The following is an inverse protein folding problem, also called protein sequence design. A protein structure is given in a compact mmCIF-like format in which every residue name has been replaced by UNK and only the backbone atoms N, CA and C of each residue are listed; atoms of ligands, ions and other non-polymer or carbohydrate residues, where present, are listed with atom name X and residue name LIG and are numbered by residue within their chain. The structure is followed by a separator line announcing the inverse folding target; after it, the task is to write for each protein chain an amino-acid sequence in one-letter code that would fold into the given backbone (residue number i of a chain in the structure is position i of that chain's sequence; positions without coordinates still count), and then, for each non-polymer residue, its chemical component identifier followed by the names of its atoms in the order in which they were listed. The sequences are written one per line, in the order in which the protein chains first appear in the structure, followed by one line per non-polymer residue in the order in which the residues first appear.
data_IF_128702795367
#
_entry.id   IF_128702795367
#
_cell.length_a   1.000
_cell.length_b   1.000
_cell.length_c   1.000
_cell.angle_alpha   90.00
_cell.angle_beta   90.00
_cell.angle_gamma   90.00
#
_symmetry.space_group_name_H-M   'P 1'
#
loop_
_entity.id
_entity.type
_entity.pdbx_description
1 polymer ?
#
# COMPACT_ATOMS: atom_id res chain seq x y z
N UNK A 1 -60.66 53.12 -34.86
CA UNK A 1 -59.18 53.30 -34.43
C UNK A 1 -58.78 52.73 -32.89
N UNK A 2 -59.74 51.58 -32.48
CA UNK A 2 -59.39 50.80 -31.61
C UNK A 2 -59.38 49.17 -31.42
N UNK A 3 -59.06 48.63 -32.14
CA UNK A 3 -58.07 47.53 -32.58
C UNK A 3 -56.59 46.46 -32.30
N UNK A 4 -56.20 47.95 -32.76
CA UNK A 4 -54.40 47.53 -33.19
C UNK A 4 -53.70 47.35 -31.70
N UNK A 5 -54.40 47.64 -30.55
CA UNK A 5 -54.00 47.75 -29.45
C UNK A 5 -54.10 46.57 -28.24
N UNK A 6 -54.89 45.62 -28.72
CA UNK A 6 -55.18 44.50 -28.11
C UNK A 6 -54.65 43.58 -28.25
N UNK A 7 -54.13 43.25 -29.82
CA UNK A 7 -53.31 42.24 -29.87
C UNK A 7 -51.76 41.87 -29.84
N UNK A 8 -51.21 42.97 -29.91
CA UNK A 8 -49.80 43.84 -29.29
C UNK A 8 -49.52 42.82 -27.30
N UNK A 9 -50.55 43.72 -26.81
CA UNK A 9 -50.61 43.42 -25.51
C UNK A 9 -50.60 42.35 -25.28
N UNK A 10 -51.83 41.02 -25.76
CA UNK A 10 -51.61 39.61 -25.42
C UNK A 10 -50.39 38.93 -26.09
N UNK A 11 -49.68 39.35 -27.45
CA UNK A 11 -48.55 38.68 -27.54
C UNK A 11 -46.94 39.18 -26.54
N UNK A 12 -47.31 40.14 -25.90
CA UNK A 12 -46.20 40.76 -24.81
C UNK A 12 -46.68 39.64 -23.62
N UNK A 13 -47.25 39.64 -23.38
CA UNK A 13 -47.81 38.94 -22.17
C UNK A 13 -47.74 36.99 -22.32
N UNK A 14 -47.83 36.66 -23.34
CA UNK A 14 -47.37 35.47 -23.84
C UNK A 14 -46.00 35.04 -23.90
N UNK A 15 -45.66 35.71 -24.38
CA UNK A 15 -43.56 36.07 -24.76
C UNK A 15 -43.37 35.93 -23.20
N UNK A 16 -43.51 37.51 -22.32
CA UNK A 16 -43.06 36.90 -20.50
C UNK A 16 -43.57 35.67 -20.12
N UNK A 17 -44.62 35.50 -20.05
CA UNK A 17 -45.33 34.32 -19.69
C UNK A 17 -44.26 32.47 -20.18
N UNK A 18 -44.13 32.42 -21.21
CA UNK A 18 -43.49 31.24 -22.25
C UNK A 18 -41.67 31.61 -21.47
N UNK A 19 -41.40 32.91 -21.42
CA UNK A 19 -39.96 33.16 -21.01
C UNK A 19 -39.86 32.57 -19.31
N UNK A 20 -40.29 33.08 -18.78
CA UNK A 20 -40.56 32.86 -17.16
C UNK A 20 -40.85 31.43 -17.08
N UNK A 21 -41.13 30.90 -17.91
CA UNK A 21 -41.85 28.79 -18.19
C UNK A 21 -40.58 28.40 -18.30
N UNK A 22 -39.84 28.66 -19.07
CA UNK A 22 -37.92 28.35 -19.92
C UNK A 22 -36.96 28.46 -18.70
N UNK A 23 -37.18 29.58 -18.49
CA UNK A 23 -36.12 29.92 -16.97
C UNK A 23 -36.66 29.18 -15.63
N UNK A 24 -37.87 28.99 -15.55
CA UNK A 24 -37.86 28.14 -14.51
C UNK A 24 -37.63 26.37 -14.87
N UNK A 25 -37.82 25.90 -16.08
CA UNK A 25 -37.11 24.23 -16.50
C UNK A 25 -35.79 24.43 -16.55
N UNK A 26 -34.70 25.09 -16.86
CA UNK A 26 -33.51 25.31 -16.53
C UNK A 26 -33.31 25.45 -15.20
N UNK A 27 -33.73 26.14 -13.85
CA UNK A 27 -33.51 25.78 -12.98
C UNK A 27 -33.63 24.45 -12.07
N UNK A 28 -34.66 23.63 -12.55
CA UNK A 28 -34.49 22.50 -12.37
C UNK A 28 -33.68 20.97 -13.12
N UNK A 29 -32.68 21.43 -13.70
CA UNK A 29 -31.86 20.61 -14.20
C UNK A 29 -30.46 20.09 -13.52
N UNK A 30 -30.66 21.27 -12.92
CA UNK A 30 -28.93 21.35 -12.03
C UNK A 30 -28.68 20.26 -10.74
N UNK A 31 -30.10 20.01 -10.07
CA UNK A 31 -29.95 19.31 -8.52
C UNK A 31 -29.30 17.52 -9.09
N UNK A 32 -29.71 16.76 -10.13
CA UNK A 32 -29.35 15.44 -10.37
C UNK A 32 -28.24 15.22 -10.62
N UNK A 33 -27.57 16.07 -10.91
CA UNK A 33 -26.18 16.02 -11.77
C UNK A 33 -24.78 16.04 -9.97
N UNK A 34 -25.08 17.03 -9.02
CA UNK A 34 -24.65 17.19 -8.69
C UNK A 34 -23.63 16.12 -7.42
N UNK A 35 -24.92 15.02 -7.04
CA UNK A 35 -24.26 14.18 -6.22
C UNK A 35 -23.75 13.18 -6.65
N UNK A 36 -23.74 12.60 -8.23
CA UNK A 36 -22.60 11.07 -8.68
C UNK A 36 -21.56 11.83 -9.20
N UNK A 37 -21.25 12.92 -9.14
CA UNK A 37 -20.08 13.95 -9.25
C UNK A 37 -19.59 13.95 -7.90
N UNK A 38 -19.97 14.28 -6.96
CA UNK A 38 -19.03 14.54 -6.01
C UNK A 38 -18.52 12.96 -5.15
N UNK A 39 -19.14 12.15 -5.75
CA UNK A 39 -18.98 10.97 -5.09
C UNK A 39 -17.65 10.60 -6.25
N UNK A 40 -17.87 10.88 -7.56
CA UNK A 40 -16.39 10.46 -8.31
C UNK A 40 -15.42 10.73 -8.13
N UNK A 41 -15.22 12.38 -8.00
CA UNK A 41 -14.53 13.65 -8.05
C UNK A 41 -13.66 13.31 -6.34
N UNK A 42 -14.29 13.15 -4.92
CA UNK A 42 -13.75 12.58 -3.97
C UNK A 42 -13.10 11.44 -3.73
N UNK A 43 -13.75 10.44 -4.11
CA UNK A 43 -13.31 8.67 -3.80
C UNK A 43 -11.88 8.76 -4.63
N UNK A 44 -11.59 9.13 -5.73
CA UNK A 44 -10.30 8.96 -6.20
C UNK A 44 -9.23 9.69 -5.62
N UNK A 45 -9.55 11.38 -4.87
CA UNK A 45 -8.42 11.82 -4.03
C UNK A 45 -8.15 10.97 -2.82
N UNK A 46 -9.42 11.09 -2.55
CA UNK A 46 -9.16 10.54 -0.53
C UNK A 46 -8.21 9.15 -1.04
N UNK A 47 -8.88 7.96 -1.99
CA UNK A 47 -7.86 6.90 -2.31
C UNK A 47 -6.24 7.42 -2.31
N UNK A 48 -6.14 8.60 -3.53
CA UNK A 48 -4.59 9.12 -3.82
C UNK A 48 -3.60 9.30 -2.40
N UNK A 49 -4.47 9.95 -1.60
CA UNK A 49 -4.33 10.81 -0.18
C UNK A 49 -3.73 9.65 0.61
N UNK A 50 -4.29 8.69 0.69
CA UNK A 50 -4.79 7.86 2.11
C UNK A 50 -3.18 6.97 1.66
N UNK A 51 -3.49 6.38 0.24
CA UNK A 51 -2.18 5.98 -0.29
C UNK A 51 -1.13 6.20 0.19
N UNK A 52 -0.80 7.46 -0.21
CA UNK A 52 0.40 8.05 0.04
C UNK A 52 1.01 8.41 0.93
N UNK A 53 0.22 8.94 2.25
CA UNK A 53 0.21 8.84 3.75
C UNK A 53 0.39 7.54 4.35
N UNK A 54 -0.38 6.28 3.92
CA UNK A 54 0.37 5.46 3.97
C UNK A 54 1.60 4.87 4.11
N UNK A 55 1.91 4.86 2.63
CA UNK A 55 3.56 4.71 2.34
C UNK A 55 4.72 5.44 2.80
N UNK A 56 4.50 7.20 3.33
CA UNK A 56 4.95 7.74 4.12
C UNK A 56 4.86 7.67 5.31
N UNK A 57 3.68 7.11 6.30
CA UNK A 57 3.86 6.41 7.54
C UNK A 57 5.01 4.96 7.47
N UNK A 58 4.63 3.94 6.36
CA UNK A 58 5.99 3.12 6.32
C UNK A 58 7.63 2.81 6.28
N UNK A 59 7.53 4.62 5.59
CA UNK A 59 9.06 4.80 4.96
C UNK A 59 9.46 5.28 6.22
N UNK A 60 8.74 5.66 7.41
CA UNK A 60 9.11 6.59 8.42
C UNK A 60 8.93 5.22 9.43
N UNK A 61 8.56 4.26 9.47
CA UNK A 61 8.88 3.40 10.50
C UNK A 61 10.11 2.77 9.98
N UNK A 62 10.62 2.58 8.82
CA UNK A 62 11.91 2.30 8.35
C UNK A 62 13.20 2.68 8.88
N UNK A 63 12.83 3.97 9.07
CA UNK A 63 14.06 4.94 9.02
C UNK A 63 13.95 5.01 10.50
N UNK A 64 13.01 4.91 11.68
CA UNK A 64 12.68 5.31 12.90
C UNK A 64 13.73 3.87 13.74
N UNK A 65 13.24 2.94 12.74
CA UNK A 65 13.79 1.47 13.22
C UNK A 65 15.46 1.16 13.06
N UNK A 66 15.54 1.61 11.91
CA UNK A 66 17.14 1.84 11.23
C UNK A 66 18.38 2.99 12.39
N UNK A 67 16.90 4.03 12.85
CA UNK A 67 17.90 4.77 14.31
C UNK A 67 17.42 4.13 15.60
N UNK A 68 16.91 3.22 15.54
CA UNK A 68 16.60 2.90 17.03
C UNK A 68 15.77 3.25 17.87
N UNK A 69 14.80 4.40 17.04
CA UNK A 69 13.62 4.77 17.44
C UNK A 69 12.54 4.37 17.32
N UNK A 70 11.35 4.83 18.64
CA UNK A 70 10.73 3.78 18.78
C UNK A 70 9.56 4.95 17.74
N UNK A 71 8.54 3.64 17.06
CA UNK A 71 7.39 4.00 15.90
C UNK A 71 6.08 3.71 16.56
N UNK A 72 4.98 4.54 15.99
CA UNK A 72 3.66 4.24 16.27
C UNK A 72 3.17 4.39 14.74
N UNK A 73 2.05 3.60 14.31
CA UNK A 73 1.13 3.44 13.19
C UNK A 73 0.18 4.02 13.71
N UNK A 74 -0.98 4.41 12.50
CA UNK A 74 -1.90 4.29 12.47
C UNK A 74 -2.93 4.26 11.33
N UNK A 75 -4.05 3.41 11.00
CA UNK A 75 -4.82 3.21 10.06
C UNK A 75 -6.10 3.91 10.14
N UNK A 76 -6.48 4.37 8.82
CA UNK A 76 -8.18 4.70 8.51
C UNK A 76 -8.88 3.74 8.52
N UNK A 77 -9.66 4.28 9.56
CA UNK A 77 -10.64 3.75 9.74
C UNK A 77 -12.04 3.56 8.69
N UNK A 78 -12.28 5.60 8.75
CA UNK A 78 -13.19 5.74 7.95
C UNK A 78 -12.64 7.38 7.61
N UNK A 79 -13.39 7.73 6.29
CA UNK A 79 -13.56 8.97 6.01
C UNK A 79 -14.95 9.38 5.52
N UNK A 80 -15.66 10.52 6.49
CA UNK A 80 -16.82 10.85 6.16
C UNK A 80 -16.55 11.37 5.67
N UNK A 81 -17.02 12.20 3.99
CA UNK A 81 -17.28 13.75 3.46
C UNK A 81 -18.70 14.03 3.95
N UNK A 82 -18.64 15.15 4.43
CA UNK A 82 -19.17 16.07 4.66
C UNK A 82 -19.02 17.60 3.59
N UNK A 83 -20.27 17.41 2.71
CA UNK A 83 -20.26 18.23 1.49
C UNK A 83 -21.58 19.65 2.45
N UNK A 84 -21.16 20.67 1.82
CA UNK A 84 -22.06 21.59 1.65
C UNK A 84 -22.22 22.51 0.76
N UNK A 85 -23.46 23.33 -0.02
CA UNK A 85 -23.31 23.95 -0.69
C UNK A 85 -24.52 25.08 -0.43
N UNK A 86 -24.07 26.41 -0.69
CA UNK A 86 -24.49 27.34 0.21
C UNK A 86 -24.55 27.94 -1.46
N UNK A 87 -25.70 28.54 -1.90
CA UNK A 87 -25.84 29.46 -3.21
C UNK A 87 -26.84 30.96 -2.44
N UNK A 88 -25.53 31.67 -2.52
CA UNK A 88 -25.81 33.28 -2.11
C UNK A 88 -26.28 33.79 -3.21
N UNK A 89 -27.40 34.00 -3.51
CA UNK A 89 -28.03 35.29 -4.57
C UNK A 89 -28.14 36.87 -3.50
N UNK A 90 -27.56 37.58 -3.51
CA UNK A 90 -27.34 38.76 -2.85
C UNK A 90 -28.19 39.90 -4.44
N UNK A 91 -29.14 40.48 -3.90
CA UNK A 91 -29.92 41.10 -4.87
C UNK A 91 -30.26 42.81 -4.13
N UNK A 92 -28.96 43.91 -4.41
CA UNK A 92 -29.21 45.28 -3.42
C UNK A 92 -29.66 45.68 -4.07
N UNK A 93 -31.29 46.35 -3.79
CA UNK A 93 -31.95 47.17 -4.17
C UNK A 93 -31.42 48.75 -3.46
N UNK A 94 -30.64 49.43 -4.10
CA UNK A 94 -30.34 50.38 -3.76
C UNK A 94 -31.57 51.54 -4.13
N UNK A 95 -32.62 52.20 -3.43
CA UNK A 95 -33.17 52.81 -3.33
C UNK A 95 -32.84 54.57 -3.33
N UNK A 96 -31.60 55.02 -3.69
CA UNK A 96 -31.31 56.31 -4.11
C UNK A 96 -31.68 57.40 -4.37
N UNK A 97 -32.24 58.28 -3.45
CA UNK A 97 -32.99 59.66 -3.36
C UNK A 97 -31.98 60.84 -4.68
N UNK A 98 -32.58 61.24 -4.99
CA UNK A 98 -32.92 61.60 -6.37
C UNK A 98 -31.50 62.82 -7.05
N UNK A 99 -30.66 63.00 -6.86
CA UNK A 99 -29.90 63.97 -6.93
C UNK A 99 -28.25 63.25 -7.58
N UNK A 100 -28.09 61.93 -7.74
CA UNK A 100 -27.18 61.48 -8.30
C UNK A 100 -27.38 60.39 -9.38
N UNK A 101 -27.43 60.77 -10.52
CA UNK A 101 -27.94 60.08 -11.82
C UNK A 101 -26.75 59.11 -12.26
N UNK A 102 -26.30 58.24 -11.45
CA UNK A 102 -25.21 56.84 -11.57
C UNK A 102 -26.54 55.90 -11.89
N UNK A 103 -26.26 55.46 -13.07
CA UNK A 103 -27.34 54.49 -13.51
C UNK A 103 -27.83 53.37 -12.78
N UNK A 104 -29.36 52.89 -12.81
CA UNK A 104 -29.77 51.51 -12.04
C UNK A 104 -28.63 50.39 -12.41
N UNK A 105 -27.68 50.32 -11.97
CA UNK A 105 -27.16 49.07 -11.86
C UNK A 105 -27.75 48.67 -10.59
N UNK A 106 -28.15 47.46 -11.11
CA UNK A 106 -28.51 46.41 -9.93
C UNK A 106 -27.34 45.40 -9.77
N UNK A 107 -26.53 45.13 -9.10
CA UNK A 107 -25.30 44.51 -9.07
C UNK A 107 -26.02 43.14 -8.24
N UNK A 108 -26.57 42.05 -9.41
CA UNK A 108 -26.88 41.05 -8.90
C UNK A 108 -25.49 39.98 -8.85
N UNK A 109 -25.12 39.44 -7.45
CA UNK A 109 -23.68 38.96 -7.55
C UNK A 109 -24.28 37.25 -7.05
N UNK A 110 -24.39 36.42 -8.01
CA UNK A 110 -24.49 35.18 -7.51
C UNK A 110 -23.42 34.40 -7.17
N UNK A 111 -22.77 34.00 -6.16
CA UNK A 111 -21.87 33.26 -5.47
C UNK A 111 -22.52 31.84 -5.43
N UNK A 112 -21.81 30.71 -5.74
CA UNK A 112 -21.96 29.48 -5.15
C UNK A 112 -20.24 29.00 -4.20
N UNK A 113 -20.76 28.83 -3.04
CA UNK A 113 -19.37 28.43 -2.46
C UNK A 113 -19.80 26.81 -2.27
N UNK A 114 -18.64 26.34 -2.31
CA UNK A 114 -18.42 24.71 -2.19
C UNK A 114 -17.25 24.65 -1.02
N UNK A 115 -17.96 23.92 -0.14
CA UNK A 115 -17.07 23.76 1.38
C UNK A 115 -17.36 22.38 1.44
N UNK A 116 -16.10 21.85 1.62
CA UNK A 116 -15.68 20.21 2.20
C UNK A 116 -15.01 19.87 3.46
N UNK A 117 -15.72 19.40 4.07
CA UNK A 117 -15.04 19.35 5.47
C UNK A 117 -15.44 17.83 5.78
N UNK A 118 -14.25 16.97 5.47
CA UNK A 118 -14.15 15.42 5.25
C UNK A 118 -13.65 15.72 7.03
N UNK A 119 -14.19 14.24 7.60
CA UNK A 119 -14.09 13.75 9.11
C UNK A 119 -13.76 12.83 8.66
N UNK A 120 -11.82 12.81 9.01
CA UNK A 120 -10.92 11.14 9.08
C UNK A 120 -10.89 10.54 10.54
N UNK A 121 -11.28 9.72 10.79
CA UNK A 121 -11.50 8.25 11.40
C UNK A 121 -10.21 7.71 11.68
N UNK A 122 -8.72 7.45 12.82
CA UNK A 122 -7.79 7.01 13.08
C UNK A 122 -8.00 5.83 13.92
N UNK A 123 -7.70 4.55 13.84
CA UNK A 123 -7.48 3.71 14.53
C UNK A 123 -5.74 3.90 14.99
N UNK A 124 -5.18 3.99 16.00
CA UNK A 124 -4.21 3.65 16.49
C UNK A 124 -3.57 1.80 16.24
N UNK A 125 -2.19 1.57 15.93
CA UNK A 125 -2.17 0.35 15.34
C UNK A 125 -0.96 0.29 17.10
N UNK A 126 -1.26 -0.06 17.95
CA UNK A 126 -0.55 -0.56 19.15
C UNK A 126 -1.00 -1.34 20.05
N UNK A 127 -0.61 -1.55 21.17
CA UNK A 127 -0.72 -2.30 21.95
C UNK A 127 -0.54 -3.98 22.41
N UNK A 128 -0.85 -5.17 23.01
CA UNK A 128 -0.74 -6.51 22.75
C UNK A 128 -0.54 -6.93 21.64
N UNK A 129 -1.38 -6.79 20.70
CA UNK A 129 -1.86 -8.08 19.65
C UNK A 129 -1.24 -7.09 18.66
N UNK A 130 -1.22 -5.74 18.55
CA UNK A 130 -0.07 -5.52 17.48
C UNK A 130 1.57 -5.66 17.72
N UNK A 131 1.82 -5.70 18.76
CA UNK A 131 3.51 -6.49 18.96
C UNK A 131 3.40 -7.93 18.84
N UNK A 132 2.20 -8.40 19.45
CA UNK A 132 2.20 -10.46 18.90
C UNK A 132 2.62 -10.47 16.99
N UNK A 133 1.56 -9.48 16.79
CA UNK A 133 1.88 -10.26 14.91
C UNK A 133 2.85 -9.56 14.74
N UNK A 134 3.60 -8.31 15.16
CA UNK A 134 4.56 -8.21 15.03
C UNK A 134 6.20 -9.30 14.93
N UNK A 135 6.03 -9.10 16.25
CA UNK A 135 6.93 -10.10 16.51
C UNK A 135 6.74 -11.55 15.97
N UNK A 136 5.33 -12.05 15.79
CA UNK A 136 5.67 -13.42 15.52
C UNK A 136 5.83 -14.11 14.01
N UNK A 137 6.57 -14.76 13.93
CA UNK A 137 6.60 -15.47 12.53
C UNK A 137 5.44 -15.65 11.15
N UNK A 138 6.24 -15.24 10.34
CA UNK A 138 5.77 -15.29 9.41
C UNK A 138 4.94 -16.51 8.79
N UNK A 139 3.80 -16.83 9.10
CA UNK A 139 3.42 -18.07 8.72
C UNK A 139 3.22 -18.64 7.08
N UNK A 140 3.97 -19.73 7.09
CA UNK A 140 3.18 -20.66 5.58
C UNK A 140 2.51 -20.26 4.53
N UNK A 141 1.50 -19.61 5.16
CA UNK A 141 0.20 -19.19 4.54
C UNK A 141 1.02 -17.85 3.99
N UNK A 142 1.30 -16.77 4.80
CA UNK A 142 1.28 -15.36 4.55
C UNK A 142 2.88 -15.02 3.35
N UNK A 143 3.66 -16.45 3.31
CA UNK A 143 4.64 -16.41 2.49
C UNK A 143 4.16 -16.89 1.33
N UNK A 144 3.42 -17.49 1.49
CA UNK A 144 3.03 -18.53 0.14
C UNK A 144 2.34 -17.63 -1.02
N UNK A 145 0.96 -16.69 0.01
CA UNK A 145 0.58 -15.61 -0.67
C UNK A 145 1.32 -14.42 -1.55
N UNK A 146 2.34 -14.01 -0.72
CA UNK A 146 2.59 -13.06 -1.15
C UNK A 146 4.27 -13.75 -2.35
N UNK A 147 4.57 -14.83 -2.36
CA UNK A 147 5.31 -15.13 -3.22
C UNK A 147 4.61 -15.62 -4.56
N UNK A 148 2.70 -16.04 -4.51
CA UNK A 148 2.34 -16.38 -5.77
C UNK A 148 2.47 -15.18 -6.79
N UNK A 149 1.82 -14.14 -6.64
CA UNK A 149 1.56 -13.20 -7.67
C UNK A 149 3.47 -12.69 -7.38
N UNK A 150 4.77 -13.09 -7.10
CA UNK A 150 5.33 -12.54 -7.31
C UNK A 150 5.98 -12.72 -8.45
N UNK A 151 7.35 -11.80 -9.41
CA UNK A 151 7.92 -12.12 -10.34
C UNK A 151 8.81 -13.19 -10.04
N UNK A 152 9.44 -12.89 -8.73
CA UNK A 152 10.68 -13.49 -8.32
C UNK A 152 10.57 -14.11 -6.92
N UNK A 153 9.92 -15.19 -6.72
CA UNK A 153 9.64 -15.78 -5.67
C UNK A 153 10.49 -16.32 -4.53
N UNK A 154 12.24 -16.34 -5.47
CA UNK A 154 13.03 -16.57 -4.90
C UNK A 154 13.30 -15.34 -3.81
N UNK A 155 13.06 -14.11 -4.36
CA UNK A 155 13.40 -12.81 -3.16
C UNK A 155 12.45 -12.75 -2.35
N UNK A 156 11.20 -13.24 -2.23
CA UNK A 156 10.01 -13.75 -1.49
C UNK A 156 10.57 -14.51 -0.12
N UNK A 157 10.97 -15.63 -0.84
CA UNK A 157 11.39 -16.21 -0.16
C UNK A 157 12.75 -16.25 0.72
N UNK A 158 13.64 -15.84 0.13
CA UNK A 158 14.99 -14.83 0.82
C UNK A 158 14.64 -14.00 2.07
N UNK A 159 13.15 -13.41 1.65
CA UNK A 159 12.96 -12.49 2.83
C UNK A 159 12.33 -12.98 3.99
N UNK A 160 11.48 -13.90 3.81
CA UNK A 160 10.44 -14.60 4.94
C UNK A 160 11.08 -15.33 5.57
N UNK A 161 12.29 -16.20 4.65
CA UNK A 161 12.59 -17.03 5.78
C UNK A 161 14.03 -17.35 6.00
N UNK A 162 14.44 -17.50 7.22
CA UNK A 162 15.78 -17.76 7.97
C UNK A 162 16.35 -19.21 7.44
N UNK A 163 15.98 -19.78 7.64
CA UNK A 163 16.15 -21.24 6.97
C UNK A 163 15.64 -22.19 6.88
N UNK A 164 15.81 -22.83 5.71
CA UNK A 164 14.94 -23.93 5.62
C UNK A 164 15.83 -24.97 5.40
N UNK A 165 15.45 -26.56 5.76
CA UNK A 165 16.11 -27.94 6.30
C UNK A 165 17.50 -26.71 7.15
N UNK A 166 18.66 -27.40 6.69
CA UNK A 166 20.20 -26.99 7.10
C UNK A 166 20.35 -26.16 6.51
N UNK A 167 20.11 -25.02 5.82
CA UNK A 167 20.61 -24.37 4.61
C UNK A 167 20.00 -22.73 5.92
N UNK A 168 20.96 -21.90 5.81
CA UNK A 168 21.09 -20.67 6.32
C UNK A 168 21.06 -19.32 5.42
N UNK A 169 20.03 -18.59 6.06
CA UNK A 169 19.93 -17.09 5.43
C UNK A 169 19.67 -16.27 6.70
N UNK A 170 21.39 -15.98 6.78
CA UNK A 170 21.53 -14.78 7.34
C UNK A 170 21.45 -13.42 6.50
N UNK A 171 20.44 -12.37 6.88
CA UNK A 171 20.55 -11.26 6.25
C UNK A 171 20.83 -9.94 6.98
N UNK A 172 20.94 -10.09 8.22
CA UNK A 172 21.79 -8.90 9.39
C UNK A 172 22.72 -9.29 10.49
N UNK A 173 23.67 -8.63 10.06
CA UNK A 173 24.51 -8.38 10.93
C UNK A 173 25.60 -9.31 11.02
N UNK A 174 24.99 -10.84 10.61
CA UNK A 174 25.74 -12.43 10.41
C UNK A 174 26.33 -12.89 9.73
N UNK A 175 27.30 -13.29 9.41
CA UNK A 175 28.10 -14.07 8.43
C UNK A 175 27.08 -14.42 6.91
N UNK A 176 27.63 -14.01 5.46
CA UNK A 176 26.90 -14.22 4.48
C UNK A 176 26.48 -15.61 4.30
N UNK A 177 25.39 -15.42 3.60
CA UNK A 177 24.61 -16.59 2.99
C UNK A 177 25.83 -17.75 2.57
N UNK A 178 25.38 -18.99 2.66
CA UNK A 178 26.04 -20.13 2.37
C UNK A 178 25.90 -20.53 0.54
N UNK A 179 26.46 -20.53 0.15
CA UNK A 179 26.76 -20.62 -1.43
C UNK A 179 25.67 -21.62 -1.96
N UNK A 180 25.33 -22.69 -0.96
CA UNK A 180 24.10 -23.88 -0.90
C UNK A 180 22.89 -22.93 -0.89
N UNK A 181 22.90 -21.87 0.04
CA UNK A 181 21.28 -21.43 0.31
C UNK A 181 21.24 -20.64 -1.08
N UNK A 182 22.16 -19.42 -1.30
CA UNK A 182 22.03 -18.87 -2.88
C UNK A 182 22.02 -19.86 -4.39
N UNK A 183 21.99 -21.49 -4.18
CA UNK A 183 22.11 -21.83 -4.86
C UNK A 183 20.47 -22.64 -5.07
N UNK A 184 20.27 -22.48 -3.86
CA UNK A 184 18.74 -23.47 -3.76
C UNK A 184 17.34 -22.32 -4.18
N UNK A 185 18.09 -21.04 -3.69
CA UNK A 185 16.90 -19.50 -4.20
C UNK A 185 17.09 -19.84 -5.74
N UNK A 186 18.24 -19.82 -6.07
CA UNK A 186 18.07 -20.06 -7.80
C UNK A 186 17.74 -20.94 -8.31
N UNK A 187 17.54 -22.52 -7.73
CA UNK A 187 17.12 -23.90 -8.44
C UNK A 187 15.30 -23.05 -8.05
N UNK A 188 15.26 -22.52 -6.75
CA UNK A 188 13.80 -22.47 -6.32
C UNK A 188 13.03 -21.43 -7.22
N UNK A 189 13.85 -20.43 -7.57
CA UNK A 189 13.18 -19.53 -8.92
C UNK A 189 13.28 -20.39 -9.87
N UNK A 190 13.81 -21.16 -10.50
CA UNK A 190 14.04 -21.75 -11.81
C UNK A 190 12.83 -22.41 -11.85
N UNK A 191 12.44 -23.71 -11.00
CA UNK A 191 12.05 -24.45 -10.86
C UNK A 191 10.16 -23.85 -10.57
N UNK A 192 9.56 -22.54 -9.85
CA UNK A 192 8.78 -22.24 -9.86
C UNK A 192 8.41 -21.28 -11.21
N UNK A 193 9.51 -20.88 -12.02
CA UNK A 193 8.91 -20.15 -13.42
C UNK A 193 8.65 -20.93 -14.27
N UNK A 194 9.18 -22.29 -14.31
CA UNK A 194 9.17 -23.51 -15.41
C UNK A 194 7.80 -24.37 -14.97
N UNK A 195 6.86 -23.55 -13.90
CA UNK A 195 5.67 -24.53 -13.16
C UNK A 195 6.00 -25.65 -12.63
N UNK A 196 7.18 -26.25 -12.52
CA UNK A 196 7.51 -27.43 -12.20
C UNK A 196 7.62 -27.58 -10.35
N UNK A 197 7.82 -26.64 -9.99
CA UNK A 197 7.22 -26.64 -8.60
C UNK A 197 6.29 -25.67 -7.92
N UNK A 198 5.32 -26.38 -7.60
CA UNK A 198 4.04 -25.17 -7.17
C UNK A 198 3.38 -25.39 -5.55
N UNK A 199 2.88 -24.57 -4.98
CA UNK A 199 2.76 -24.27 -3.66
C UNK A 199 0.90 -24.89 -3.51
N UNK A 200 0.58 -26.00 -2.90
CA UNK A 200 -0.54 -27.15 -3.09
C UNK A 200 -0.89 -26.63 -1.53
N UNK A 201 -2.12 -26.20 -1.25
CA UNK A 201 -3.38 -26.42 -0.05
C UNK A 201 -3.67 -27.85 0.19
N UNK A 202 -3.61 -28.70 0.75
CA UNK A 202 -4.82 -29.29 1.39
C UNK A 202 -5.40 -29.38 2.18
N UNK A 203 -7.18 -29.58 2.08
CA UNK A 203 -7.97 -28.91 3.05
C UNK A 203 -7.83 -29.85 4.22
N UNK A 204 -8.20 -29.30 5.74
CA UNK A 204 -8.25 -30.00 7.00
C UNK A 204 -8.53 -31.24 7.11
N UNK A 205 -9.31 -31.88 5.90
CA UNK A 205 -10.92 -33.47 5.70
C UNK A 205 -9.59 -34.05 5.45
N UNK A 206 -8.43 -34.07 4.70
CA UNK A 206 -7.49 -34.74 4.10
C UNK A 206 -6.67 -35.53 5.00
N UNK A 207 -6.50 -36.45 5.00
CA UNK A 207 -5.17 -37.23 6.05
C UNK A 207 -4.52 -36.82 6.46
N UNK A 208 -3.83 -35.80 5.24
CA UNK A 208 -2.81 -34.62 5.26
C UNK A 208 -3.12 -33.81 5.08
N UNK A 209 -3.35 -32.88 5.83
CA UNK A 209 -3.55 -31.63 5.35
C UNK A 209 -2.37 -30.32 5.76
N UNK A 210 -2.41 -29.10 5.08
CA UNK A 210 -1.51 -28.72 5.18
C UNK A 210 -0.88 -27.91 3.91
N UNK A 211 0.58 -27.38 4.13
CA UNK A 211 0.83 -26.64 2.77
C UNK A 211 1.48 -27.73 2.06
N UNK A 212 2.16 -27.70 0.88
CA UNK A 212 3.09 -28.40 0.21
C UNK A 212 3.71 -27.81 -0.66
N UNK A 213 4.99 -28.35 -1.37
CA UNK A 213 5.41 -28.77 -2.54
C UNK A 213 5.18 -29.75 -3.08
N UNK A 214 4.67 -28.94 -4.74
CA UNK A 214 4.41 -30.42 -5.63
C UNK A 214 4.97 -30.27 -6.62
N UNK A 215 6.02 -30.96 -7.09
CA UNK A 215 7.41 -31.02 -8.03
C UNK A 215 6.44 -32.19 -8.88
N UNK A 216 6.36 -31.78 -10.52
CA UNK A 216 5.78 -32.29 -10.87
C UNK A 216 6.38 -32.54 -12.38
N UNK A 217 5.95 -32.82 -13.09
CA UNK A 217 6.38 -32.46 -14.89
C UNK A 217 8.19 -32.56 -15.17
N UNK A 218 9.31 -33.08 -14.18
CA UNK A 218 10.52 -32.72 -14.02
C UNK A 218 11.14 -33.32 -14.94
N UNK A 219 11.18 -34.81 -15.76
CA UNK A 219 11.64 -35.68 -16.27
C UNK A 219 12.36 -35.23 -17.57
N UNK A 220 12.22 -34.51 -17.76
CA UNK A 220 12.84 -34.63 -19.27
C UNK A 220 14.23 -33.37 -19.37
N UNK A 221 13.27 -32.15 -19.00
CA UNK A 221 13.95 -31.31 -18.83
C UNK A 221 14.58 -30.16 -17.96
N UNK A 222 14.15 -30.93 -16.73
CA UNK A 222 14.31 -30.31 -15.18
C UNK A 222 15.04 -31.49 -14.13
N UNK A 223 15.05 -32.70 -14.42
CA UNK A 223 15.35 -33.54 -13.34
C UNK A 223 16.34 -33.41 -12.69
N UNK A 224 17.83 -32.89 -13.39
CA UNK A 224 18.74 -32.55 -12.96
C UNK A 224 18.86 -31.24 -11.82
N UNK A 225 18.00 -30.22 -12.10
CA UNK A 225 17.83 -29.25 -11.66
C UNK A 225 17.09 -29.66 -10.43
N UNK A 226 16.26 -31.04 -10.44
CA UNK A 226 14.85 -31.10 -8.83
C UNK A 226 15.93 -31.89 -8.45
N UNK A 227 17.10 -32.80 -8.57
CA UNK A 227 17.34 -33.49 -7.82
C UNK A 227 18.76 -32.98 -7.47
N UNK A 228 19.07 -31.87 -7.84
CA UNK A 228 19.73 -30.75 -7.01
C UNK A 228 19.44 -30.08 -6.02
N UNK A 229 18.23 -30.21 -6.24
CA UNK A 229 17.30 -29.31 -5.51
C UNK A 229 17.20 -29.48 -3.96
N UNK A 230 16.55 -31.04 -4.07
CA UNK A 230 16.31 -32.12 -3.19
C UNK A 230 18.01 -32.59 -2.47
N UNK A 231 19.01 -32.63 -3.18
CA UNK A 231 20.06 -32.68 -2.50
C UNK A 231 20.64 -31.47 -1.43
N UNK A 232 20.53 -30.09 -1.99
CA UNK A 232 20.55 -29.19 -0.87
C UNK A 232 20.00 -29.35 0.09
N UNK A 233 18.57 -29.88 -0.20
CA UNK A 233 17.84 -29.97 1.11
C UNK A 233 17.40 -30.91 1.97
N UNK A 234 18.69 -32.16 1.48
CA UNK A 234 19.36 -33.17 2.42
C UNK A 234 17.58 -34.38 2.54
N UNK A 235 17.22 -33.95 1.04
CA UNK A 235 15.80 -34.74 0.77
C UNK A 235 15.55 -35.75 0.36
N UNK A 236 15.25 -37.28 0.96
CA UNK A 236 15.66 -38.43 0.62
C UNK A 236 13.96 -39.37 -0.21
N UNK A 237 13.99 -38.68 -1.49
CA UNK A 237 12.83 -39.17 -1.93
C UNK A 237 13.01 -40.08 -3.27
N UNK A 238 12.10 -41.58 -3.26
CA UNK A 238 12.04 -42.28 -4.50
C UNK A 238 11.61 -41.79 -5.32
N UNK A 239 12.08 -41.26 -6.24
CA UNK A 239 11.68 -40.76 -7.33
C UNK A 239 11.47 -41.92 -9.03
N UNK A 240 10.41 -42.41 -8.70
CA UNK A 240 9.91 -43.44 -9.49
C UNK A 240 8.97 -42.72 -11.09
N UNK A 241 9.31 -41.42 -11.05
CA UNK A 241 8.75 -40.70 -12.54
C UNK A 241 7.71 -40.01 -11.94
N UNK A 242 6.74 -40.26 -10.92
CA UNK A 242 5.82 -39.70 -9.80
C UNK A 242 6.22 -38.23 -9.65
N UNK A 243 5.20 -37.73 -9.37
CA UNK A 243 5.16 -36.28 -8.49
C UNK A 243 5.24 -36.38 -7.24
N UNK A 244 6.41 -35.31 -6.99
CA UNK A 244 6.86 -35.79 -5.59
C UNK A 244 6.20 -34.56 -4.57
N UNK A 245 5.78 -34.75 -3.50
CA UNK A 245 5.26 -34.15 -2.84
C UNK A 245 5.64 -33.60 -1.41
N UNK A 246 6.04 -32.36 -1.09
CA UNK A 246 6.78 -32.21 0.14
C UNK A 246 6.18 -31.35 1.19
N UNK A 247 5.70 -31.61 1.87
CA UNK A 247 5.36 -31.04 3.49
C UNK A 247 5.50 -29.94 3.56
N UNK A 248 5.10 -28.48 3.88
CA UNK A 248 5.89 -27.47 4.57
C UNK A 248 5.11 -27.61 5.94
N UNK A 249 6.44 -27.56 6.99
CA UNK A 249 6.39 -27.20 8.02
C UNK A 249 7.42 -25.79 8.90
N UNK A 250 6.43 -25.42 9.98
CA UNK A 250 7.09 -24.68 10.54
C UNK A 250 7.72 -25.21 11.53
N UNK A 251 9.35 -25.39 11.32
CA UNK A 251 9.87 -26.24 12.45
C UNK A 251 11.34 -26.00 12.60
N UNK A 252 11.98 -26.70 13.46
CA UNK A 252 13.78 -26.33 13.39
C UNK A 252 14.19 -27.90 13.35
N UNK A 253 15.58 -27.90 12.52
CA UNK A 253 16.21 -28.66 11.96
C UNK A 253 15.75 -29.04 10.81
N UNK A 254 16.47 -30.29 10.09
CA UNK A 254 16.61 -31.02 9.06
C UNK A 254 15.34 -32.36 8.84
N UNK A 255 15.07 -32.64 7.49
CA UNK A 255 13.92 -33.62 7.48
C UNK A 255 14.40 -33.85 6.54
N UNK A 256 14.02 -35.55 6.03
CA UNK A 256 14.73 -36.16 5.00
C UNK A 256 13.19 -36.21 3.86
N UNK A 257 12.21 -36.15 4.85
CA UNK A 257 10.81 -36.34 3.96
C UNK A 257 10.02 -35.06 3.96
N UNK A 258 10.37 -34.25 4.66
CA UNK A 258 9.60 -32.40 4.71
C UNK A 258 10.79 -32.05 4.67
N UNK A 259 10.08 -30.25 4.16
CA UNK A 259 10.79 -28.92 3.93
C UNK A 259 10.46 -28.60 5.87
N UNK A 260 11.67 -28.22 6.15
CA UNK A 260 11.43 -27.11 7.86
C UNK A 260 11.94 -26.36 7.64
N UNK A 261 10.46 -25.09 7.56
CA UNK A 261 11.14 -23.41 7.60
C UNK A 261 10.71 -23.03 9.01
N UNK A 262 11.99 -22.00 9.37
CA UNK A 262 12.38 -20.97 9.81
C UNK A 262 12.15 -19.86 9.33
N UNK A 263 10.95 -19.49 9.32
CA UNK A 263 10.83 -18.22 8.94
C UNK A 263 10.65 -16.76 9.91
N UNK A 264 10.94 -15.34 9.46
CA UNK A 264 11.17 -14.08 10.09
C UNK A 264 9.80 -13.70 10.66
N UNK A 265 10.20 -12.98 11.80
CA UNK A 265 8.77 -11.98 12.56
C UNK A 265 8.95 -11.04 11.48
N UNK A 266 7.45 -10.32 11.08
CA UNK A 266 7.30 -8.92 10.92
C UNK A 266 8.43 -8.19 11.17
N UNK A 267 9.08 -7.97 12.07
CA UNK A 267 9.69 -7.01 13.05
C UNK A 267 11.33 -7.21 12.13
N UNK A 268 11.91 -8.11 12.02
CA UNK A 268 13.33 -8.69 11.09
C UNK A 268 12.91 -8.76 9.97
N UNK A 269 11.51 -8.64 9.20
CA UNK A 269 11.64 -8.27 7.49
C UNK A 269 11.41 -7.07 7.65
N UNK A 270 11.39 -5.97 8.64
CA UNK A 270 11.22 -4.54 8.22
C UNK A 270 12.95 -4.13 8.76
N UNK A 271 13.61 -4.51 9.75
CA UNK A 271 15.03 -4.63 9.58
C UNK A 271 15.93 -4.80 8.62
N UNK A 272 15.34 -6.11 7.69
CA UNK A 272 16.05 -6.12 6.54
C UNK A 272 15.64 -5.24 5.47
N UNK A 273 14.76 -4.50 5.81
CA UNK A 273 14.30 -3.62 4.46
C UNK A 273 14.80 -1.98 4.97
N UNK A 274 15.08 -2.11 6.34
CA UNK A 274 15.84 -0.78 6.94
C UNK A 274 17.27 -0.44 6.50
N UNK A 275 17.53 -1.72 6.57
CA UNK A 275 19.02 -1.80 6.25
C UNK A 275 19.31 -1.44 4.56
N UNK A 276 18.46 -1.26 3.94
CA UNK A 276 19.02 -0.26 2.97
C UNK A 276 18.51 1.51 2.60
N UNK A 277 18.82 1.46 3.98
CA UNK A 277 18.37 3.39 3.75
C UNK A 277 19.98 3.80 4.02
N UNK A 278 20.20 4.85 3.25
CA UNK A 278 21.73 5.32 3.30
C UNK A 278 21.71 6.45 4.12
N UNK A 279 22.51 6.33 5.05
CA UNK A 279 22.85 6.99 6.66
C UNK A 279 23.72 8.06 6.21
N UNK A 280 23.48 9.44 5.99
CA UNK A 280 23.97 10.33 6.30
C UNK A 280 25.26 10.72 7.08
N UNK A 281 26.79 10.67 6.83
CA UNK A 281 28.13 10.74 7.23
C UNK A 281 27.83 11.32 8.60
N UNK A 282 27.37 12.50 8.34
CA UNK A 282 27.16 13.53 9.76
C UNK A 282 26.42 12.59 11.06
N UNK A 283 25.77 11.88 10.31
CA UNK A 283 24.73 11.07 11.66
C UNK A 283 25.73 9.86 11.88
N UNK A 284 26.87 9.45 11.14
CA UNK A 284 27.30 8.12 11.75
C UNK A 284 28.41 8.66 12.45
N UNK A 285 28.88 9.91 12.37
CA UNK A 285 30.03 10.83 12.87
C UNK A 285 29.43 10.95 14.31
N UNK A 286 28.15 11.74 14.23
CA UNK A 286 27.47 11.90 15.88
C UNK A 286 27.53 10.62 16.58
N UNK A 287 27.26 9.80 15.62
CA UNK A 287 26.73 8.80 16.51
C UNK A 287 25.21 8.14 16.95
N UNK A 288 24.25 8.95 16.24
CA UNK A 288 23.43 8.85 16.54
C UNK A 288 22.51 7.68 15.64
N UNK A 289 23.25 6.78 14.98
CA UNK A 289 23.04 5.87 14.54
C UNK A 289 23.73 4.81 14.21
N UNK A 290 24.06 3.48 14.27
CA UNK A 290 24.97 2.28 13.96
C UNK A 290 25.43 2.32 12.74
N UNK A 291 27.00 1.74 12.65
CA UNK A 291 27.03 0.92 11.12
C UNK A 291 26.73 0.20 10.51
N UNK A 292 25.48 -0.01 9.53
CA UNK A 292 24.99 -1.51 9.32
C UNK A 292 26.41 -2.16 8.84
N UNK A 293 26.81 -3.08 9.22
CA UNK A 293 27.64 -4.33 8.42
C UNK A 293 27.12 -5.15 8.06
N UNK A 294 26.73 -5.32 6.32
CA UNK A 294 26.06 -6.64 6.14
C UNK A 294 25.96 -6.76 4.71
N UNK A 295 27.31 -7.30 4.20
CA UNK A 295 27.90 -7.48 3.21
C UNK A 295 26.50 -8.27 2.23
N UNK A 296 25.62 -9.31 2.92
CA UNK A 296 24.89 -9.76 2.30
C UNK A 296 23.65 -8.61 1.44
N UNK A 297 23.45 -7.84 2.13
CA UNK A 297 22.65 -6.65 1.84
C UNK A 297 22.64 -5.48 0.58
N UNK A 298 24.02 -5.49 0.86
CA UNK A 298 25.18 -4.92 -0.70
C UNK A 298 25.31 -5.76 -1.73
N UNK A 299 25.11 -6.91 -1.50
CA UNK A 299 24.99 -7.99 -2.39
C UNK A 299 23.77 -8.17 -3.27
N UNK A 300 22.73 -8.20 -2.64
CA UNK A 300 21.20 -8.45 -2.79
C UNK A 300 20.95 -7.21 -3.23
N UNK A 301 21.29 -5.82 -3.18
CA UNK A 301 20.52 -4.67 -3.58
C UNK A 301 19.10 -4.96 -3.31
N UNK A 302 19.00 -5.27 -2.58
CA UNK A 302 17.04 -5.35 -2.32
C UNK A 302 16.39 -4.03 -2.29
N UNK A 303 16.46 -3.40 -1.88
CA UNK A 303 15.82 -1.33 -2.32
C UNK A 303 16.75 -0.61 -1.33
N UNK A 304 17.19 0.18 -1.87
CA UNK A 304 17.97 1.71 -1.68
C UNK A 304 16.57 2.79 -1.30
N UNK A 305 16.79 3.23 -0.14
CA UNK A 305 16.45 4.43 0.36
C UNK A 305 17.28 5.77 0.71
N UNK A 306 16.94 6.89 -0.41
CA UNK A 306 18.24 7.57 -0.21
C UNK A 306 18.02 8.97 0.85
N UNK A 307 19.10 9.28 1.00
CA UNK A 307 18.80 10.42 1.97
C UNK A 307 19.42 11.68 1.15
N UNK A 308 18.94 12.93 1.78
CA UNK A 308 19.28 14.37 0.92
C UNK A 308 18.86 15.46 1.92
N UNK A 309 19.73 16.69 1.43
CA UNK A 309 19.35 17.42 2.56
C UNK A 309 18.31 18.59 2.16
N UNK A 310 18.18 18.41 0.41
CA UNK A 310 17.25 19.24 -0.23
C UNK A 310 15.97 18.20 -0.09
N UNK A 311 14.69 19.30 -0.75
CA UNK A 311 13.51 18.03 -0.97
C UNK A 311 13.89 17.18 -2.06
N UNK A 312 13.82 16.28 -2.40
CA UNK A 312 13.46 15.65 -3.80
C UNK A 312 12.50 15.82 -4.46
N UNK A 313 12.41 16.58 -5.57
CA UNK A 313 11.49 16.92 -6.92
C UNK A 313 11.07 15.05 -7.08
N UNK A 314 11.70 14.23 -7.90
CA UNK A 314 11.24 12.79 -8.15
C UNK A 314 11.21 11.70 -7.14
N UNK A 315 10.70 11.59 -6.26
CA UNK A 315 10.46 10.77 -5.31
C UNK A 315 8.78 9.61 -5.28
N UNK A 316 9.03 8.49 -5.39
CA UNK A 316 7.81 7.67 -5.41
C UNK A 316 7.24 8.01 -3.49
N UNK A 317 7.67 7.91 -2.92
CA UNK A 317 7.34 8.27 -1.89
C UNK A 317 8.42 8.90 -0.84
N UNK A 318 8.92 9.88 0.00
CA UNK A 318 9.40 10.52 1.06
C UNK A 318 9.06 10.85 2.00
N UNK A 319 10.05 10.87 2.68
CA UNK A 319 9.42 12.00 4.35
C UNK A 319 10.74 12.56 4.79
N UNK A 320 10.42 13.66 5.60
CA UNK A 320 11.58 14.26 6.89
C UNK A 320 11.92 14.25 7.92
N UNK A 321 13.05 13.33 7.87
CA UNK A 321 13.45 13.15 9.49
C UNK A 321 14.51 13.29 9.70
N UNK A 322 14.73 14.07 11.29
CA UNK A 322 15.93 14.86 11.50
C UNK A 322 17.07 15.88 10.22
N UNK A 323 15.66 16.54 9.91
CA UNK A 323 15.88 17.63 8.98
C UNK A 323 16.40 17.12 7.42
N UNK A 324 16.60 15.93 7.05
CA UNK A 324 17.05 15.02 6.39
C UNK A 324 15.46 14.56 5.67
N UNK A 325 15.25 14.54 4.30
CA UNK A 325 14.85 14.09 3.80
C UNK A 325 15.21 12.28 3.39
N UNK A 326 14.40 11.53 3.36
CA UNK A 326 14.49 9.87 3.05
C UNK A 326 13.63 9.80 2.10
N UNK A 327 14.07 8.85 0.94
CA UNK A 327 13.12 8.67 -0.17
C UNK A 327 13.55 7.98 -0.98
N UNK A 328 12.30 7.15 -1.82
CA UNK A 328 12.81 6.12 -3.16
C UNK A 328 12.30 7.15 -4.23
N UNK A 329 13.47 6.81 -5.05
CA UNK A 329 13.55 8.04 -6.53
C UNK A 329 12.91 7.30 -7.36
N UNK A 330 12.02 7.88 -7.97
CA UNK A 330 10.64 7.96 -9.15
C UNK A 330 11.40 6.73 -9.95
N UNK A 331 12.16 6.84 -10.35
CA UNK A 331 12.84 5.79 -11.96
C UNK A 331 13.47 4.82 -11.25
N UNK A 332 14.00 4.42 -9.70
CA UNK A 332 14.66 2.92 -9.18
C UNK A 332 13.14 2.07 -9.27
N UNK A 333 12.80 1.07 -10.49
CA UNK A 333 12.31 0.38 -10.06
C UNK A 333 12.02 -1.08 -9.77
N UNK A 334 13.36 -1.09 -9.40
CA UNK A 334 13.64 -2.16 -8.17
C UNK A 334 13.34 -1.82 -6.85
N UNK A 335 13.57 -0.63 -6.54
CA UNK A 335 13.44 -0.49 -4.98
C UNK A 335 11.59 0.08 -4.76
N UNK A 336 11.53 0.70 -6.00
CA UNK A 336 9.25 0.38 -6.00
C UNK A 336 8.94 -1.09 -5.75
N UNK A 337 9.72 -1.76 -6.11
CA UNK A 337 8.82 -3.23 -6.35
C UNK A 337 8.96 -3.82 -4.89
N UNK A 338 9.93 -3.46 -4.62
CA UNK A 338 10.39 -3.91 -2.94
C UNK A 338 9.17 -3.29 -1.83
N UNK A 339 9.37 -2.03 -1.75
CA UNK A 339 8.77 -0.91 -1.27
C UNK A 339 6.74 -1.73 -1.35
N UNK A 340 6.70 -1.93 -2.67
CA UNK A 340 5.10 -2.28 -2.55
C UNK A 340 4.85 -3.95 -2.24
N UNK A 341 6.17 -4.73 -1.96
CA UNK A 341 5.97 -6.11 -1.36
C UNK A 341 5.58 -5.65 -0.14
N UNK A 342 6.82 -5.35 0.47
CA UNK A 342 6.57 -4.77 1.83
C UNK A 342 5.15 -4.02 2.51
N UNK A 343 4.65 -2.96 1.92
CA UNK A 343 3.25 -2.55 1.97
C UNK A 343 1.88 -3.72 1.91
N UNK A 344 2.38 -4.96 0.90
CA UNK A 344 1.67 -5.71 0.90
C UNK A 344 1.80 -6.42 2.39
N UNK A 345 2.84 -6.88 2.52
CA UNK A 345 3.21 -7.58 3.52
C UNK A 345 2.60 -6.93 4.78
N UNK A 346 3.06 -5.74 5.18
CA UNK A 346 2.46 -5.00 6.39
C UNK A 346 1.34 -4.87 6.50
N UNK A 347 0.41 -4.42 5.47
CA UNK A 347 -1.33 -4.47 4.78
C UNK A 347 -1.48 -5.99 5.27
N UNK A 348 -1.36 -7.28 5.10
CA UNK A 348 -1.36 -8.30 5.34
C UNK A 348 -1.67 -8.69 7.00
N UNK A 349 -0.47 -8.19 7.67
CA UNK A 349 -0.50 -8.45 9.10
C UNK A 349 -1.16 -7.59 10.24
N UNK A 350 -1.57 -6.41 9.17
CA UNK A 350 -2.14 -5.40 10.20
C UNK A 350 -3.71 -5.12 9.49
N UNK A 351 -3.93 -5.67 8.66
CA UNK A 351 -5.43 -6.16 8.89
C UNK A 351 -6.33 -6.92 9.48
N UNK A 352 -6.75 -6.11 10.81
CA UNK A 352 -7.43 -6.69 11.97
C UNK A 352 -8.91 -6.37 10.89
N UNK A 353 -9.17 -7.88 11.23
CA UNK A 353 -11.23 -7.86 10.94
C UNK A 353 -12.06 -7.52 12.11
N UNK A 354 -11.21 -7.66 13.55
CA UNK A 354 -11.75 -6.35 14.50
C UNK A 354 -11.57 -5.36 14.46
N UNK A 355 -10.56 -4.27 14.11
CA UNK A 355 -10.32 -2.83 13.97
C UNK A 355 -11.74 -2.48 13.74
N UNK A 356 -12.63 -3.00 13.23
CA UNK A 356 -14.03 -2.19 13.06
C UNK A 356 -14.78 -2.14 14.45
N UNK A 357 -14.39 -2.79 15.38
CA UNK A 357 -14.66 -2.50 17.40
C UNK A 357 -13.65 -1.65 17.90
N UNK A 358 -12.40 -1.49 17.31
CA UNK A 358 -11.78 -0.50 18.54
C UNK A 358 -12.48 1.42 18.55
N UNK A 359 -11.99 1.89 19.64
CA UNK A 359 -11.95 3.07 19.55
C UNK A 359 -11.84 4.15 18.65
N UNK A 360 -12.61 4.58 17.86
CA UNK A 360 -12.15 5.43 16.75
C UNK A 360 -12.14 7.09 17.13
N UNK A 361 -10.67 7.76 16.95
CA UNK A 361 -10.54 8.60 17.31
C UNK A 361 -11.03 9.41 16.13
N UNK A 362 -11.53 10.59 16.38
CA UNK A 362 -12.32 11.11 15.27
C UNK A 362 -11.72 12.63 15.55
N UNK A 363 -11.10 12.95 14.40
CA UNK A 363 -10.33 14.64 14.61
C UNK A 363 -11.24 15.34 13.10
N UNK A 364 -11.98 16.05 13.61
CA UNK A 364 -12.81 17.18 12.00
C UNK A 364 -11.61 18.09 11.97
N UNK A 365 -11.06 18.17 10.82
CA UNK A 365 -10.51 18.84 10.16
C UNK A 365 -11.44 19.96 9.70
N UNK A 366 -10.92 21.50 10.47
CA UNK A 366 -11.60 22.71 9.94
C UNK A 366 -10.52 23.50 8.74
#
# INVERSE_FOLDING_TARGET
MMKTNRTAMIKTKTITATMLVLLSALGFSGCAVVGPQSITAGRGVYAEVINRTEDEQILNVLVRLRYDETFGMMSVASVTANLSFSTQAVANFGVGDSDNYAGNLIPLSAGVAYEENPTISYVPLSGEDFMRRMLSPVSTSEWILLGGPARHPGAVFTLAVRRVNGLRNPLLGEEPSSPEFARFVELFDRLRRADVLENVQRPETSTESGYFWDIHDYEDAHGDSVREFLDLLDIEVKSDGSAILLPLRLAVGSSVSAVNLQTRSAWEVLQVFGAGIEIPPAHLEAKIVEPHVSAVLEEMEFMTIHSSEKRPENATVRIRFRVRWFYIDATDTRSKRAFGLLRTFIGMRLADPAAHKAPVLTVPVN
#
